data_IF_440423050585
#
_entry.id   IF_440423050585
#
_cell.length_a   1.000
_cell.length_b   1.000
_cell.length_c   1.000
_cell.angle_alpha   90.00
_cell.angle_beta   90.00
_cell.angle_gamma   90.00
#
_symmetry.space_group_name_H-M   'P 1'
#
loop_
_entity.id
_entity.type
_entity.pdbx_description
1 polymer ?
#
# COMPACT_ATOMS: atom_id res chain seq x y z
N UNK A 1 -11.54 10.75 -3.73
CA UNK A 1 -13.01 11.50 -3.33
C UNK A 1 -13.36 12.28 -2.06
N UNK A 2 -13.69 13.27 -2.25
CA UNK A 2 -14.04 14.51 -1.25
C UNK A 2 -15.16 12.99 0.03
N UNK A 3 -14.27 13.02 1.51
CA UNK A 3 -15.09 12.45 2.16
C UNK A 3 -16.51 13.12 2.46
N UNK A 4 -17.74 12.86 2.47
CA UNK A 4 -18.68 13.44 2.94
C UNK A 4 -18.92 13.14 4.50
N UNK A 5 -18.39 14.03 5.01
CA UNK A 5 -18.78 14.02 6.70
C UNK A 5 -20.28 14.02 7.10
N UNK A 6 -20.74 14.33 5.64
CA UNK A 6 -22.26 15.11 6.44
C UNK A 6 -23.22 13.60 6.91
N UNK A 7 -23.22 12.09 7.28
CA UNK A 7 -23.50 11.14 7.08
C UNK A 7 -22.83 10.65 8.78
N UNK A 8 -21.87 11.09 8.92
CA UNK A 8 -21.24 10.33 9.90
C UNK A 8 -21.92 11.04 11.28
N UNK A 9 -22.22 9.92 12.16
CA UNK A 9 -22.47 9.83 13.67
C UNK A 9 -20.96 10.12 14.47
N UNK A 10 -21.48 10.82 15.70
CA UNK A 10 -20.17 11.21 17.22
C UNK A 10 -19.75 9.91 17.03
N UNK A 11 -18.49 9.90 17.25
CA UNK A 11 -17.94 8.32 17.63
C UNK A 11 -17.42 7.57 16.05
N UNK A 12 -18.52 7.52 15.18
CA UNK A 12 -18.13 6.95 14.30
C UNK A 12 -16.81 6.79 13.72
N UNK A 13 -16.23 5.71 13.65
CA UNK A 13 -14.54 5.62 12.97
C UNK A 13 -14.94 5.49 11.38
N UNK A 14 -13.77 6.42 10.78
CA UNK A 14 -13.72 6.99 9.41
C UNK A 14 -12.76 5.58 8.63
N UNK A 15 -12.58 5.36 7.63
CA UNK A 15 -12.09 4.19 6.58
C UNK A 15 -10.51 4.66 6.49
N UNK A 16 -9.98 3.29 6.45
CA UNK A 16 -8.40 3.09 7.13
C UNK A 16 -7.25 3.42 5.43
N UNK A 17 -8.15 4.10 4.76
CA UNK A 17 -7.64 5.07 3.58
C UNK A 17 -7.28 6.68 3.82
N UNK A 18 -8.12 7.14 4.71
CA UNK A 18 -8.38 8.97 5.38
C UNK A 18 -6.79 9.51 5.50
N UNK A 19 -6.49 10.38 4.65
CA UNK A 19 -5.05 11.08 5.84
C UNK A 19 -5.41 12.21 6.53
N UNK A 20 -4.92 12.42 7.61
CA UNK A 20 -5.30 12.86 8.63
C UNK A 20 -3.85 13.95 9.00
N UNK A 21 -4.50 15.14 8.99
CA UNK A 21 -3.87 16.55 10.02
C UNK A 21 -4.23 16.62 11.49
N UNK A 22 -2.81 16.72 12.66
CA UNK A 22 -3.54 16.79 14.06
C UNK A 22 -3.30 18.83 13.42
N UNK A 23 -4.74 19.30 13.69
CA UNK A 23 -5.10 20.11 14.03
C UNK A 23 -4.20 21.17 14.57
N UNK A 24 -3.43 20.73 16.11
CA UNK A 24 -2.07 21.38 16.93
C UNK A 24 -1.17 21.97 15.74
N UNK A 25 -0.81 20.91 14.74
CA UNK A 25 0.01 20.67 13.94
C UNK A 25 -0.53 22.07 12.79
N UNK A 26 -1.41 22.26 12.35
CA UNK A 26 -2.38 23.19 11.58
C UNK A 26 -1.75 24.63 12.46
N UNK A 27 -2.33 24.46 13.39
CA UNK A 27 -2.56 25.75 13.77
C UNK A 27 -0.81 26.21 13.88
N UNK A 28 0.35 25.10 14.26
CA UNK A 28 1.40 25.72 14.20
C UNK A 28 1.88 26.04 12.37
N UNK A 29 1.61 25.83 11.79
CA UNK A 29 1.75 26.04 10.81
C UNK A 29 2.01 27.01 9.70
N UNK A 30 2.08 28.25 10.39
CA UNK A 30 2.43 29.55 9.60
C UNK A 30 3.78 29.77 10.40
N UNK A 31 4.03 29.70 11.50
CA UNK A 31 5.33 29.63 12.03
C UNK A 31 6.54 28.83 11.92
N UNK A 32 6.14 27.34 11.35
CA UNK A 32 6.77 26.27 11.33
C UNK A 32 7.60 26.19 9.55
N UNK A 33 6.18 26.55 9.04
CA UNK A 33 6.31 26.24 7.55
C UNK A 33 6.57 26.87 6.57
N UNK A 34 6.04 28.42 6.84
CA UNK A 34 5.82 29.49 6.34
C UNK A 34 7.12 30.49 5.90
N UNK A 35 7.44 30.76 5.18
CA UNK A 35 8.59 31.53 5.40
C UNK A 35 8.75 33.00 5.13
N UNK A 36 9.15 34.08 6.23
CA UNK A 36 9.63 35.21 6.60
C UNK A 36 8.66 36.15 5.76
N UNK A 37 8.45 36.25 4.55
CA UNK A 37 7.90 37.18 3.43
C UNK A 37 6.57 36.88 3.69
N UNK A 38 6.02 35.57 3.60
CA UNK A 38 4.35 35.36 3.61
C UNK A 38 4.31 34.80 4.85
N UNK A 39 4.53 34.88 5.72
CA UNK A 39 3.68 34.87 7.18
C UNK A 39 2.99 35.97 8.04
N UNK A 40 3.37 37.20 7.64
CA UNK A 40 2.91 38.00 8.22
C UNK A 40 1.39 38.35 7.35
N UNK A 41 1.28 38.06 5.74
CA UNK A 41 0.34 38.04 5.07
C UNK A 41 -0.63 37.00 5.35
N UNK A 42 -0.54 35.64 5.49
CA UNK A 42 -0.72 34.44 5.83
C UNK A 42 -1.30 34.17 7.41
N UNK A 43 -0.72 34.64 8.51
CA UNK A 43 -1.05 34.70 10.22
C UNK A 43 -2.96 34.84 9.94
N UNK A 44 -3.14 35.70 9.55
CA UNK A 44 -4.69 36.43 9.64
C UNK A 44 -5.49 35.30 9.53
N UNK A 45 -5.62 34.77 8.41
CA UNK A 45 -6.32 33.49 8.17
C UNK A 45 -5.82 32.24 9.50
N UNK A 46 -4.47 31.72 9.70
CA UNK A 46 -5.09 31.11 10.70
C UNK A 46 -5.69 31.27 11.85
N UNK A 47 -5.12 32.75 12.39
CA UNK A 47 -5.65 33.65 13.30
C UNK A 47 -7.32 33.24 13.72
N UNK A 48 -8.25 33.29 12.30
CA UNK A 48 -9.24 32.81 11.64
C UNK A 48 -9.88 31.84 11.27
N UNK A 49 -9.02 30.84 11.04
CA UNK A 49 -9.17 29.66 10.19
C UNK A 49 -10.81 29.17 10.36
N UNK A 50 -11.59 29.01 11.46
CA UNK A 50 -12.48 28.82 11.34
C UNK A 50 -13.82 29.51 10.40
N UNK A 51 -13.66 30.30 10.62
CA UNK A 51 -14.21 32.30 9.92
C UNK A 51 -14.92 31.50 8.56
N UNK A 52 -15.95 31.82 8.40
CA UNK A 52 -16.51 31.83 6.98
C UNK A 52 -16.19 30.42 5.90
N UNK A 53 -15.83 29.33 7.09
CA UNK A 53 -15.42 27.73 6.61
C UNK A 53 -16.28 26.51 7.39
N UNK A 54 -15.72 25.16 7.11
CA UNK A 54 -16.67 24.01 7.36
C UNK A 54 -15.35 23.56 7.77
N UNK A 55 -15.22 22.45 9.01
CA UNK A 55 -14.16 22.00 9.30
C UNK A 55 -14.92 20.78 9.90
N UNK A 56 -14.66 19.47 9.20
CA UNK A 56 -14.97 18.39 9.70
C UNK A 56 -14.15 17.57 10.67
N UNK A 57 -14.03 17.54 12.43
CA UNK A 57 -13.60 17.36 13.44
C UNK A 57 -13.24 15.80 13.72
N UNK A 58 -12.13 15.18 14.21
CA UNK A 58 -12.21 13.60 14.43
C UNK A 58 -11.31 13.76 15.96
N UNK A 59 -11.64 12.64 16.68
CA UNK A 59 -10.61 12.62 17.69
C UNK A 59 -10.01 11.57 17.84
N UNK A 60 -8.90 10.80 18.50
CA UNK A 60 -7.84 9.89 18.79
C UNK A 60 -7.36 9.74 19.89
N UNK A 61 -7.66 9.09 20.72
CA UNK A 61 -7.05 8.47 22.02
C UNK A 61 -5.66 8.02 21.92
N UNK A 62 -5.33 7.95 22.68
CA UNK A 62 -3.78 7.05 23.35
C UNK A 62 -4.64 5.83 24.17
N UNK A 63 -4.24 4.29 23.38
CA UNK A 63 -4.78 3.68 23.25
C UNK A 63 -4.14 2.96 24.70
N UNK A 64 -3.35 3.21 25.51
CA UNK A 64 -2.89 2.59 26.92
C UNK A 64 -2.94 4.05 27.72
N UNK A 65 -2.97 5.45 27.34
CA UNK A 65 -3.24 6.40 28.41
C UNK A 65 -4.85 6.82 28.08
N UNK A 66 -5.61 6.27 28.25
CA UNK A 66 -7.44 6.22 27.91
C UNK A 66 -7.59 8.31 29.23
N UNK A 67 -7.12 8.39 29.81
CA UNK A 67 -7.21 9.72 31.03
C UNK A 67 -6.54 10.60 30.18
N UNK A 68 -5.61 10.49 29.04
CA UNK A 68 -4.99 11.80 28.46
C UNK A 68 -6.36 12.30 27.37
N UNK A 69 -6.17 13.64 27.49
CA UNK A 69 -7.21 14.17 26.74
C UNK A 69 -7.03 13.55 25.06
N UNK A 70 -7.42 13.16 24.78
CA UNK A 70 -7.76 13.04 22.70
C UNK A 70 -7.20 14.19 22.19
N UNK A 71 -6.52 13.53 21.20
CA UNK A 71 -6.14 14.87 19.66
C UNK A 71 -7.28 14.97 18.79
N UNK A 72 -7.12 16.07 18.46
CA UNK A 72 -7.74 16.56 17.59
C UNK A 72 -7.37 16.38 15.82
N UNK A 73 -8.15 16.10 15.07
CA UNK A 73 -7.46 15.61 13.91
C UNK A 73 -8.42 16.42 12.79
N UNK A 74 -8.38 16.42 11.70
CA UNK A 74 -8.84 16.81 10.46
C UNK A 74 -8.43 16.21 8.83
N UNK A 75 -9.36 16.07 8.26
CA UNK A 75 -8.68 15.10 6.80
C UNK A 75 -8.21 16.44 6.53
N UNK A 76 -6.89 15.46 5.58
CA UNK A 76 -5.54 16.22 5.17
C UNK A 76 -6.12 17.38 3.94
N UNK A 77 -7.22 16.50 3.72
CA UNK A 77 -7.61 17.26 2.30
C UNK A 77 -8.53 18.80 2.48
N UNK A 78 -8.99 18.67 3.88
CA UNK A 78 -9.97 20.15 4.39
C UNK A 78 -8.54 21.20 4.54
N UNK A 79 -7.25 20.68 4.53
CA UNK A 79 -6.25 21.20 4.94
C UNK A 79 -4.97 21.97 3.77
N UNK A 80 -5.91 20.90 2.51
CA UNK A 80 -4.70 21.42 1.32
C UNK A 80 -6.04 22.92 0.87
N UNK A 81 -7.12 22.29 0.95
CA UNK A 81 -8.61 23.42 0.64
C UNK A 81 -8.26 24.63 0.87
N UNK A 82 -8.24 24.56 2.50
CA UNK A 82 -7.87 25.43 3.01
C UNK A 82 -6.18 26.66 2.76
N UNK A 83 -5.40 26.00 2.59
CA UNK A 83 -4.09 26.23 2.14
C UNK A 83 -4.25 27.19 0.57
N UNK A 84 -4.86 26.27 -0.44
CA UNK A 84 -5.10 26.95 -1.72
C UNK A 84 -6.32 27.78 -1.84
N UNK A 85 -7.13 27.97 -0.81
CA UNK A 85 -7.99 29.37 -0.66
C UNK A 85 -7.19 30.67 -0.16
N UNK A 86 -6.15 30.33 0.91
CA UNK A 86 -4.95 31.41 0.83
C UNK A 86 -4.17 31.59 -0.40
N UNK A 87 -4.05 30.70 -1.29
CA UNK A 87 -2.80 31.16 -2.41
C UNK A 87 -4.12 31.80 -3.59
N UNK A 88 -5.11 31.45 -3.46
CA UNK A 88 -6.11 32.31 -4.38
C UNK A 88 -5.96 33.80 -3.74
N UNK A 89 -6.32 34.62 -2.73
CA UNK A 89 -6.10 34.81 -2.03
C UNK A 89 -4.95 36.30 -1.98
N UNK A 90 -3.83 35.67 -2.11
CA UNK A 90 -3.11 36.39 -1.71
C UNK A 90 -1.48 35.74 -2.69
N UNK A 91 -1.97 35.51 -3.97
CA UNK A 91 -1.06 34.98 -5.23
C UNK A 91 0.22 34.10 -4.44
N UNK A 92 -0.30 33.42 -3.63
CA UNK A 92 0.75 32.46 -3.29
C UNK A 92 0.72 31.07 -3.87
N UNK A 93 2.04 30.35 -3.10
CA UNK A 93 1.96 28.61 -3.35
C UNK A 93 2.54 27.81 -2.34
N UNK A 94 1.35 28.41 -1.15
CA UNK A 94 1.31 27.57 0.42
C UNK A 94 1.21 26.01 -0.28
N UNK A 95 1.71 24.92 0.22
CA UNK A 95 1.71 23.80 0.12
C UNK A 95 1.93 23.12 1.80
N UNK A 96 1.46 21.71 1.88
CA UNK A 96 1.82 20.84 2.28
C UNK A 96 3.79 20.60 2.39
N UNK A 97 4.56 20.63 3.06
CA UNK A 97 5.90 20.65 2.75
C UNK A 97 6.37 18.98 2.53
N UNK A 98 7.06 19.33 1.34
CA UNK A 98 7.44 18.03 0.73
C UNK A 98 8.66 17.63 1.86
N UNK A 99 8.92 16.22 1.91
CA UNK A 99 10.32 15.48 2.12
C UNK A 99 9.80 15.20 3.95
N UNK A 100 10.62 15.17 4.44
CA UNK A 100 10.46 14.24 6.00
C UNK A 100 9.66 15.34 6.43
N UNK A 101 9.16 16.49 6.33
CA UNK A 101 8.28 17.01 7.15
C UNK A 101 6.53 16.40 6.48
N UNK A 102 6.43 16.15 5.17
CA UNK A 102 4.93 15.95 4.83
C UNK A 102 4.15 14.84 5.65
N UNK A 103 5.04 13.54 6.32
CA UNK A 103 4.76 12.33 7.06
C UNK A 103 3.91 12.94 8.19
N UNK A 104 3.89 14.26 8.49
CA UNK A 104 2.90 14.48 9.65
C UNK A 104 1.92 15.22 8.86
N UNK A 105 1.48 15.43 7.86
CA UNK A 105 0.18 15.95 7.47
C UNK A 105 -0.49 14.62 6.60
N UNK A 106 0.19 13.77 6.32
CA UNK A 106 -0.61 12.37 5.14
C UNK A 106 -0.74 11.20 6.65
N UNK A 107 -1.09 11.65 8.05
CA UNK A 107 -1.05 10.42 8.73
C UNK A 107 -2.30 9.34 8.85
N UNK A 108 -1.83 8.30 8.55
CA UNK A 108 -2.88 7.22 8.57
C UNK A 108 -2.82 6.39 9.62
N UNK A 109 -4.20 5.64 9.60
CA UNK A 109 -4.63 4.55 11.20
C UNK A 109 -5.29 3.74 10.60
N UNK A 110 -5.69 2.51 11.63
CA UNK A 110 -6.59 1.76 11.08
C UNK A 110 -6.11 0.71 11.01
N UNK A 111 -4.63 0.61 10.86
CA UNK A 111 -4.11 -1.03 10.14
C UNK A 111 -3.73 -1.95 10.98
N UNK A 112 -4.26 -3.23 10.23
CA UNK A 112 -4.35 -4.20 11.58
C UNK A 112 -5.10 -4.37 12.51
N UNK A 113 -6.70 -3.46 12.27
CA UNK A 113 -7.11 -3.06 13.33
C UNK A 113 -7.00 -1.88 14.57
N UNK A 114 -5.69 -1.90 13.97
CA UNK A 114 -5.56 -0.46 14.84
C UNK A 114 -6.25 0.41 15.28
N UNK A 115 -6.94 1.55 16.34
CA UNK A 115 -7.38 2.82 16.76
C UNK A 115 -7.20 3.98 15.74
N UNK A 116 -8.58 3.99 15.17
CA UNK A 116 -8.36 4.78 14.13
C UNK A 116 -9.35 5.88 14.50
N UNK A 117 -9.24 7.20 13.78
CA UNK A 117 -10.05 8.69 14.35
C UNK A 117 -11.62 8.48 14.13
N UNK A 118 -12.26 9.03 15.23
CA UNK A 118 -13.68 8.80 15.03
C UNK A 118 -14.13 10.10 14.87
N UNK A 119 -15.17 10.30 14.57
CA UNK A 119 -15.46 11.64 13.93
C UNK A 119 -16.17 12.09 15.39
N UNK A 120 -16.04 13.56 15.17
CA UNK A 120 -16.19 14.32 16.30
C UNK A 120 -17.48 14.97 16.13
N UNK A 121 -17.34 16.14 15.47
CA UNK A 121 -18.36 17.12 14.44
C UNK A 121 -17.83 18.27 13.51
N UNK A 122 -19.17 19.08 12.77
CA UNK A 122 -18.91 19.61 12.13
C UNK A 122 -18.99 20.82 12.49
N UNK A 123 -17.92 21.70 12.18
CA UNK A 123 -17.60 23.25 12.64
C UNK A 123 -18.11 24.17 11.44
N UNK A 124 -18.89 24.67 11.49
CA UNK A 124 -19.64 25.38 10.28
C UNK A 124 -19.22 27.15 11.01
N UNK A 125 -18.53 28.14 10.35
CA UNK A 125 -18.33 29.33 10.15
C UNK A 125 -18.50 29.91 11.86
N UNK A 126 -17.24 29.47 12.45
CA UNK A 126 -17.30 30.02 14.06
C UNK A 126 -16.24 30.49 14.19
N UNK A 127 -16.05 31.51 15.17
CA UNK A 127 -15.53 32.16 15.92
C UNK A 127 -13.83 31.39 16.67
N UNK A 128 -14.41 30.63 17.09
CA UNK A 128 -13.94 29.81 18.40
C UNK A 128 -14.12 28.25 18.16
N UNK A 129 -13.27 26.87 17.97
CA UNK A 129 -13.83 26.26 18.31
C UNK A 129 -14.18 25.49 19.52
N UNK A 130 -15.12 25.12 20.03
CA UNK A 130 -15.93 24.90 21.59
C UNK A 130 -16.13 23.58 21.51
N UNK A 131 -15.64 22.86 22.06
CA UNK A 131 -15.70 21.15 22.30
C UNK A 131 -16.31 20.92 24.03
N UNK A 132 -17.78 20.74 24.04
CA UNK A 132 -18.15 20.40 25.24
C UNK A 132 -17.78 19.37 25.98
N UNK A 133 -17.56 18.15 25.01
CA UNK A 133 -17.10 16.86 25.77
C UNK A 133 -16.28 15.73 24.69
N UNK A 134 -15.52 15.17 24.85
CA UNK A 134 -15.29 14.15 23.76
C UNK A 134 -16.29 12.64 24.61
N UNK A 135 -16.75 11.76 23.34
CA UNK A 135 -17.17 10.73 23.47
C UNK A 135 -16.15 9.91 24.44
N UNK A 136 -16.75 8.86 25.61
CA UNK A 136 -15.95 8.04 25.95
C UNK A 136 -15.16 6.96 25.14
N UNK A 137 -13.48 6.50 26.03
CA UNK A 137 -13.26 5.81 25.32
C UNK A 137 -13.12 4.20 25.07
N UNK A 138 -13.17 3.76 24.36
CA UNK A 138 -13.91 2.58 24.36
C UNK A 138 -12.67 1.95 24.46
N UNK A 139 -12.53 0.54 24.77
CA UNK A 139 -11.54 -0.24 25.70
C UNK A 139 -11.18 -1.00 24.62
N UNK A 140 -12.08 -1.46 23.43
CA UNK A 140 -11.67 -1.90 21.99
C UNK A 140 -10.80 -1.68 21.55
N UNK A 141 -10.47 -0.21 21.46
CA UNK A 141 -8.97 0.25 20.78
C UNK A 141 -8.01 0.05 22.40
N UNK A 142 -8.22 -0.50 23.12
CA UNK A 142 -7.03 -0.64 24.11
C UNK A 142 -6.58 -2.65 23.88
N UNK A 143 -7.94 -3.42 23.48
CA UNK A 143 -7.53 -4.92 23.19
C UNK A 143 -7.07 -4.87 21.55
N UNK A 144 -7.77 -4.22 20.49
CA UNK A 144 -7.20 -3.95 19.46
C UNK A 144 -5.78 -3.22 19.51
N UNK A 145 -5.11 -2.86 19.72
CA UNK A 145 -3.81 -2.20 20.03
C UNK A 145 -2.86 -3.05 20.30
N UNK A 146 -3.40 -3.58 21.75
CA UNK A 146 -2.59 -4.53 22.31
C UNK A 146 -2.49 -5.90 21.30
N UNK A 147 -3.29 -6.29 20.49
CA UNK A 147 -3.07 -7.38 19.71
C UNK A 147 -2.60 -7.02 18.31
N UNK A 148 -2.87 -5.86 17.99
CA UNK A 148 -1.93 -5.90 16.81
C UNK A 148 -0.49 -6.19 16.47
N UNK A 149 0.02 -6.46 15.46
CA UNK A 149 1.76 -7.24 15.09
C UNK A 149 2.34 -6.14 15.98
N UNK A 150 3.32 -6.32 16.24
CA UNK A 150 4.52 -5.02 16.86
C UNK A 150 5.13 -4.05 16.06
N UNK A 151 5.35 -4.50 14.73
CA UNK A 151 5.24 -3.30 13.74
C UNK A 151 4.47 -2.00 13.50
N UNK A 152 3.22 -2.82 13.70
CA UNK A 152 1.71 -1.77 13.36
C UNK A 152 1.54 -0.97 14.58
N UNK A 153 1.82 -1.81 15.69
CA UNK A 153 2.03 -0.31 16.89
C UNK A 153 2.76 0.50 16.87
N UNK A 154 4.29 0.04 16.65
CA UNK A 154 5.48 1.02 16.62
C UNK A 154 4.76 2.06 15.33
N UNK A 155 3.98 2.14 14.56
CA UNK A 155 3.94 3.18 13.84
C UNK A 155 3.00 3.46 13.68
N UNK A 156 2.14 2.94 14.41
CA UNK A 156 0.91 3.88 15.01
C UNK A 156 1.26 4.83 16.30
N UNK A 157 2.08 4.58 16.95
CA UNK A 157 2.85 5.04 17.92
C UNK A 157 3.93 6.53 17.43
N UNK A 158 4.55 5.80 16.28
CA UNK A 158 5.26 6.96 15.66
C UNK A 158 4.62 8.46 14.87
N UNK A 159 3.27 7.80 14.47
CA UNK A 159 2.24 8.55 14.29
C UNK A 159 1.37 9.58 15.32
N UNK A 160 1.49 8.83 15.79
CA UNK A 160 1.55 9.70 17.75
C UNK A 160 1.96 10.60 18.09
N UNK A 161 3.56 10.35 17.99
CA UNK A 161 4.57 11.01 18.03
C UNK A 161 4.75 12.69 17.31
N UNK A 162 4.11 12.21 16.05
CA UNK A 162 3.95 13.08 15.36
C UNK A 162 3.08 14.63 15.22
N UNK A 163 1.66 13.94 15.84
CA UNK A 163 0.79 14.83 16.05
C UNK A 163 1.40 16.18 17.15
N UNK A 164 2.38 15.82 17.44
CA UNK A 164 2.51 17.56 18.56
C UNK A 164 3.71 17.90 17.43
N UNK A 165 3.46 19.27 17.32
CA UNK A 165 4.39 20.79 16.46
C UNK A 165 5.40 20.62 17.43
N UNK A 166 6.72 20.79 16.08
CA UNK A 166 8.54 20.21 16.42
C UNK A 166 8.73 21.89 15.58
N UNK A 167 9.93 22.09 15.74
CA UNK A 167 10.47 23.16 14.79
C UNK A 167 10.92 22.20 13.56
N UNK A 168 10.84 23.37 12.45
CA UNK A 168 11.41 22.29 11.00
C UNK A 168 12.29 22.09 10.89
N UNK A 169 13.47 22.14 11.93
CA UNK A 169 14.67 21.65 11.44
C UNK A 169 15.40 20.37 12.81
N UNK A 170 15.25 19.42 11.87
CA UNK A 170 16.14 18.55 12.92
C UNK A 170 17.05 17.81 12.48
N UNK A 171 18.57 17.49 12.44
CA UNK A 171 19.96 17.18 11.79
C UNK A 171 19.34 15.76 11.05
N UNK A 172 19.52 16.04 9.66
CA UNK A 172 19.94 15.43 8.18
C UNK A 172 20.34 14.02 8.81
N UNK A 173 21.18 13.46 9.34
CA UNK A 173 22.12 12.67 9.35
C UNK A 173 21.30 11.50 10.77
N UNK A 174 20.02 12.28 11.43
CA UNK A 174 19.39 11.29 12.26
C UNK A 174 17.82 10.94 11.51
N UNK A 175 18.17 11.77 10.58
CA UNK A 175 16.76 11.62 9.62
C UNK A 175 16.69 10.62 8.16
N UNK A 176 18.39 10.30 8.07
CA UNK A 176 18.52 8.89 7.43
C UNK A 176 18.40 7.52 8.17
N UNK A 177 18.38 7.59 9.83
CA UNK A 177 18.33 6.11 10.32
C UNK A 177 17.26 6.38 10.73
N UNK A 178 16.17 7.07 11.04
CA UNK A 178 15.07 7.19 11.07
C UNK A 178 14.27 6.74 9.88
N UNK A 179 14.12 7.03 8.75
CA UNK A 179 13.87 6.27 7.96
C UNK A 179 14.32 4.89 7.02
N UNK A 180 15.60 4.78 7.73
CA UNK A 180 15.63 2.98 7.51
C UNK A 180 14.43 2.29 8.82
N UNK A 181 14.95 2.73 9.81
CA UNK A 181 14.06 2.29 10.88
C UNK A 181 12.63 2.07 10.71
N UNK A 182 11.58 3.04 9.90
CA UNK A 182 10.52 3.27 9.36
C UNK A 182 10.36 2.06 8.24
N UNK A 183 11.06 2.40 7.32
CA UNK A 183 10.77 1.44 6.20
C UNK A 183 11.29 -0.31 6.51
N UNK A 184 12.20 -0.76 7.96
CA UNK A 184 12.31 -1.98 8.02
C UNK A 184 10.62 -2.39 8.67
N UNK A 185 9.97 -1.22 9.40
CA UNK A 185 8.26 -1.37 10.36
C UNK A 185 7.77 -1.33 9.20
N UNK A 186 7.78 -1.08 8.22
CA UNK A 186 6.84 -0.51 6.77
C UNK A 186 6.84 -2.36 6.20
N UNK A 187 8.35 -3.17 6.04
CA UNK A 187 8.37 -4.17 5.56
C UNK A 187 7.89 -5.24 6.51
N UNK A 188 7.61 -4.74 7.81
CA UNK A 188 7.45 -6.11 8.69
C UNK A 188 6.05 -6.26 8.76
N UNK A 189 5.23 -4.76 8.85
CA UNK A 189 4.26 -4.55 8.87
C UNK A 189 3.47 -4.86 7.09
N UNK A 190 3.76 -5.38 5.94
CA UNK A 190 3.75 -5.78 5.07
C UNK A 190 3.62 -7.27 4.59
N UNK A 191 4.51 -7.64 5.09
CA UNK A 191 4.57 -9.49 5.68
C UNK A 191 3.57 -9.64 6.68
N UNK A 192 2.86 -8.71 7.65
CA UNK A 192 1.88 -9.45 8.36
C UNK A 192 0.46 -9.07 8.02
N UNK A 193 0.75 -7.96 7.02
CA UNK A 193 -0.58 -7.83 5.98
C UNK A 193 -0.92 -9.26 5.36
N UNK A 194 -0.09 -9.19 4.66
CA UNK A 194 -0.05 -10.45 4.04
C UNK A 194 -0.40 -12.04 4.22
N UNK A 195 -0.06 -12.21 5.63
CA UNK A 195 -0.36 -13.12 6.31
C UNK A 195 -1.42 -13.15 6.52
N UNK A 196 -2.31 -11.67 7.08
CA UNK A 196 -3.71 -11.88 7.15
C UNK A 196 -4.92 -12.15 6.14
N UNK A 197 -3.87 -11.19 5.15
CA UNK A 197 -5.15 -11.63 4.28
C UNK A 197 -5.29 -12.64 3.40
N UNK A 198 -4.26 -13.67 3.72
CA UNK A 198 -4.40 -15.01 3.46
C UNK A 198 -4.63 -15.53 4.41
N UNK A 199 -5.72 -14.54 5.40
CA UNK A 199 -6.15 -16.20 6.03
C UNK A 199 -5.01 -16.98 7.20
N UNK A 200 -3.81 -16.89 7.28
CA UNK A 200 -2.23 -17.37 7.99
C UNK A 200 -2.45 -17.51 9.12
N UNK A 201 -2.56 -16.25 9.77
CA UNK A 201 -2.98 -15.24 10.85
C UNK A 201 -4.42 -15.22 11.31
N UNK A 202 -4.93 -15.44 12.56
CA UNK A 202 -6.24 -14.69 12.86
C UNK A 202 -6.26 -13.02 12.68
N UNK A 203 -7.30 -12.73 11.82
CA UNK A 203 -7.66 -11.57 11.76
C UNK A 203 -8.48 -10.42 13.01
N UNK A 204 -7.60 -9.76 13.30
CA UNK A 204 -8.68 -9.20 14.65
C UNK A 204 -9.97 -8.13 14.47
N UNK A 205 -10.31 -8.52 13.05
CA UNK A 205 -12.03 -8.14 12.62
C UNK A 205 -12.26 -8.66 11.62
N UNK A 206 -13.33 -9.29 11.09
CA UNK A 206 -13.62 -9.82 9.78
C UNK A 206 -12.56 -9.81 9.05
N UNK A 207 -11.64 -10.81 8.21
CA UNK A 207 -10.70 -10.82 7.59
C UNK A 207 -11.77 -10.44 6.13
N UNK A 208 -11.68 -9.30 5.98
CA UNK A 208 -12.45 -8.79 4.47
C UNK A 208 -11.55 -9.24 3.41
N UNK A 209 -11.94 -10.55 2.60
CA UNK A 209 -11.46 -11.17 1.67
C UNK A 209 -10.98 -10.54 0.36
N UNK A 210 -9.84 -10.24 -0.03
CA UNK A 210 -9.19 -9.33 -0.60
C UNK A 210 -9.03 -9.77 -2.25
N UNK A 211 -8.96 -9.41 -3.17
CA UNK A 211 -8.60 -9.75 -4.06
C UNK A 211 -6.97 -9.12 -4.49
N UNK A 212 -5.97 -10.41 -4.57
CA UNK A 212 -4.97 -9.68 -5.01
C UNK A 212 -4.63 -9.41 -6.69
N UNK A 213 -4.20 -8.04 -6.74
CA UNK A 213 -3.69 -7.61 -8.23
C UNK A 213 -2.01 -7.40 -8.30
N UNK A 214 -1.67 -8.41 -9.17
CA UNK A 214 -0.03 -8.20 -9.13
C UNK A 214 -0.36 -7.49 -10.52
N UNK A 215 0.60 -6.54 -11.20
CA UNK A 215 0.83 -5.82 -12.55
C UNK A 215 2.43 -6.01 -12.68
N UNK A 216 2.94 -5.94 -13.60
CA UNK A 216 4.12 -6.26 -13.89
C UNK A 216 4.67 -4.87 -15.28
N UNK A 217 5.36 -4.35 -15.98
CA UNK A 217 4.92 -3.68 -17.10
C UNK A 217 6.97 -4.02 -17.78
N UNK A 218 6.74 -4.44 -18.77
CA UNK A 218 8.27 -4.34 -19.77
C UNK A 218 7.95 -3.15 -20.71
N UNK A 219 9.22 -2.14 -20.66
CA UNK A 219 9.52 -0.75 -21.49
C UNK A 219 10.29 -1.05 -22.23
N UNK A 220 10.67 -0.81 -23.41
CA UNK A 220 11.19 -1.15 -24.56
C UNK A 220 12.71 0.08 -23.73
N UNK A 221 13.56 -0.43 -24.35
CA UNK A 221 14.94 -0.43 -23.47
C UNK A 221 15.51 0.85 -24.10
N UNK A 222 15.21 1.61 -24.89
CA UNK A 222 15.14 2.71 -25.77
C UNK A 222 14.07 3.98 -25.23
N UNK A 223 14.74 5.01 -25.02
CA UNK A 223 13.80 6.02 -25.02
C UNK A 223 12.80 6.41 -26.73
N UNK A 224 11.69 6.62 -26.13
CA UNK A 224 11.01 7.43 -25.07
C UNK A 224 10.47 5.89 -24.48
N UNK A 225 10.89 4.84 -24.34
CA UNK A 225 10.68 3.98 -23.37
C UNK A 225 9.24 3.58 -23.59
N UNK A 226 8.70 3.19 -24.68
CA UNK A 226 7.08 3.21 -25.03
C UNK A 226 6.72 1.56 -24.07
N UNK A 227 5.84 1.39 -23.72
CA UNK A 227 5.06 0.39 -22.63
C UNK A 227 5.15 -1.65 -23.87
N UNK A 228 5.95 -1.65 -23.56
CA UNK A 228 5.57 -3.21 -24.55
C UNK A 228 4.89 -4.29 -24.20
N UNK A 229 4.87 -4.43 -22.83
CA UNK A 229 3.91 -5.50 -21.95
C UNK A 229 3.19 -5.09 -21.08
N UNK A 230 2.23 -5.52 -20.27
CA UNK A 230 1.63 -5.65 -19.21
C UNK A 230 1.28 -6.97 -18.98
N UNK A 231 1.50 -7.56 -17.83
CA UNK A 231 1.43 -8.88 -17.32
C UNK A 231 0.41 -8.26 -15.78
N UNK A 232 -0.62 -9.58 -16.10
CA UNK A 232 -1.49 -9.47 -14.80
C UNK A 232 -1.54 -10.32 -14.31
N UNK A 233 -1.66 -10.74 -12.76
CA UNK A 233 -1.87 -11.71 -12.09
C UNK A 233 -2.96 -11.26 -11.14
N UNK A 234 -4.11 -12.29 -10.78
CA UNK A 234 -5.24 -11.81 -9.87
C UNK A 234 -5.28 -13.35 -9.25
N UNK A 235 -5.08 -12.77 -7.62
CA UNK A 235 -5.63 -14.10 -6.96
C UNK A 235 -6.70 -13.54 -5.89
N UNK A 236 -8.01 -14.16 -6.19
CA UNK A 236 -9.12 -13.99 -5.02
C UNK A 236 -8.41 -14.54 -4.09
N UNK A 237 -8.66 -14.36 -2.86
CA UNK A 237 -8.68 -15.20 -1.02
C UNK A 237 -9.91 -15.77 -1.35
N UNK A 238 -10.95 -15.95 -1.68
CA UNK A 238 -12.23 -16.34 -1.62
C UNK A 238 -12.15 -17.79 -2.31
N UNK A 239 -11.41 -17.79 -3.43
CA UNK A 239 -10.84 -19.10 -3.90
C UNK A 239 -10.18 -20.30 -3.13
N UNK A 240 -9.56 -19.69 -2.13
CA UNK A 240 -8.96 -20.31 -1.23
C UNK A 240 -9.50 -21.07 -0.80
N UNK A 241 -10.97 -20.85 -0.05
CA UNK A 241 -11.46 -21.39 0.92
C UNK A 241 -11.47 -22.61 1.51
N UNK A 242 -11.60 -23.22 2.35
CA UNK A 242 -11.17 -24.44 2.75
C UNK A 242 -9.63 -25.62 2.12
N UNK A 243 -9.04 -24.79 0.92
CA UNK A 243 -8.28 -25.48 0.58
C UNK A 243 -6.90 -25.63 1.18
N UNK A 244 -6.34 -26.37 1.91
CA UNK A 244 -5.04 -25.92 1.91
C UNK A 244 -3.48 -25.65 1.46
N UNK A 245 -2.99 -24.63 1.90
CA UNK A 245 -2.11 -24.37 0.52
C UNK A 245 -0.74 -25.52 -0.24
N UNK A 246 -0.54 -26.44 0.85
CA UNK A 246 0.81 -27.63 0.31
C UNK A 246 1.66 -26.42 0.60
N UNK A 247 2.92 -27.30 -0.03
CA UNK A 247 4.19 -26.95 0.37
C UNK A 247 4.30 -25.72 -0.26
N UNK A 248 4.98 -24.53 0.36
CA UNK A 248 5.38 -23.05 -0.41
C UNK A 248 3.85 -22.80 -1.12
N UNK A 249 3.03 -23.54 -0.84
CA UNK A 249 1.46 -22.54 -0.93
C UNK A 249 1.24 -22.86 -2.98
N UNK A 250 2.01 -24.27 -3.20
CA UNK A 250 1.96 -24.74 -4.63
C UNK A 250 0.22 -25.32 -4.72
N UNK A 251 -0.31 -25.75 -3.87
CA UNK A 251 -2.37 -25.82 -4.03
C UNK A 251 -3.03 -24.52 -4.44
N UNK A 252 -2.16 -23.76 -4.14
CA UNK A 252 -3.06 -22.25 -4.22
C UNK A 252 -2.89 -21.39 -5.48
N UNK A 253 -1.56 -22.00 -6.34
CA UNK A 253 -0.96 -21.44 -7.16
C UNK A 253 -2.05 -21.48 -8.78
N UNK A 254 -2.71 -23.08 -8.64
CA UNK A 254 -3.65 -22.96 -9.52
C UNK A 254 -5.22 -21.82 -9.85
N UNK A 255 -4.64 -21.51 -8.65
CA UNK A 255 -6.23 -20.19 -8.26
C UNK A 255 -5.88 -18.97 -9.01
N UNK A 256 -4.59 -18.76 -9.45
CA UNK A 256 -4.04 -17.30 -10.17
C UNK A 256 -4.58 -17.64 -11.13
N UNK A 257 -5.06 -16.46 -11.69
CA UNK A 257 -5.84 -15.69 -13.16
C UNK A 257 -4.28 -15.03 -13.87
N UNK A 258 -4.08 -15.26 -15.22
CA UNK A 258 -3.07 -14.71 -15.92
C UNK A 258 -3.43 -14.56 -16.56
N UNK A 259 -2.84 -13.14 -17.21
CA UNK A 259 -3.05 -12.37 -18.38
C UNK A 259 -1.69 -11.81 -18.89
N UNK A 260 -1.93 -11.86 -19.80
CA UNK A 260 -0.45 -11.11 -20.84
C UNK A 260 -0.74 -10.37 -21.74
N UNK A 261 -0.61 -9.10 -21.81
CA UNK A 261 -1.06 -7.94 -22.57
C UNK A 261 0.41 -7.22 -23.77
N UNK A 262 -0.05 -7.40 -24.99
CA UNK A 262 2.23 -6.82 -25.51
C UNK A 262 0.92 -5.69 -26.63
N UNK A 263 1.96 -4.89 -26.29
CA UNK A 263 1.55 -3.28 -27.04
C UNK A 263 1.48 -3.80 -28.49
N UNK A 264 0.25 -3.62 -29.59
CA UNK A 264 0.02 -4.21 -30.68
C UNK A 264 1.63 -3.44 -31.74
N UNK A 265 1.37 -2.20 -31.40
CA UNK A 265 2.51 -1.37 -31.96
C UNK A 265 3.89 -1.43 -32.22
N UNK A 266 4.39 -2.17 -30.53
CA UNK A 266 5.40 -2.64 -30.40
C UNK A 266 5.93 -4.48 -30.62
N UNK A 267 4.63 -5.32 -30.64
CA UNK A 267 5.30 -6.49 -30.58
C UNK A 267 6.30 -7.24 -31.29
N UNK A 268 6.52 -6.48 -32.27
CA UNK A 268 7.81 -6.77 -33.11
C UNK A 268 9.02 -6.36 -32.45
N UNK A 269 9.20 -5.67 -31.07
CA UNK A 269 10.30 -5.32 -30.78
C UNK A 269 10.80 -6.61 -29.13
N UNK A 270 11.92 -6.48 -29.04
CA UNK A 270 12.10 -7.58 -27.95
C UNK A 270 13.50 -6.72 -27.40
N UNK A 271 13.27 -6.69 -26.03
CA UNK A 271 14.90 -5.91 -25.25
C UNK A 271 15.69 -7.25 -25.16
N UNK A 272 16.91 -6.54 -25.48
CA UNK A 272 18.28 -7.51 -25.74
C UNK A 272 19.49 -6.76 -24.85
N UNK A 273 19.49 -5.15 -24.84
CA UNK A 273 20.66 -4.40 -24.38
C UNK A 273 20.73 -4.96 -23.04
N UNK A 274 20.42 -4.69 -22.01
CA UNK A 274 20.31 -4.72 -20.83
C UNK A 274 19.29 -5.85 -20.22
N UNK A 275 18.35 -6.00 -20.87
CA UNK A 275 17.48 -7.36 -20.06
C UNK A 275 17.57 -8.00 -21.46
N UNK A 276 17.66 -9.32 -21.49
CA UNK A 276 16.81 -10.28 -22.18
C UNK A 276 15.75 -10.34 -21.74
N UNK A 277 14.41 -10.27 -22.76
CA UNK A 277 13.09 -9.98 -22.86
C UNK A 277 12.41 -11.74 -23.32
N UNK A 278 11.74 -12.23 -22.71
CA UNK A 278 11.26 -13.24 -23.84
C UNK A 278 9.60 -13.35 -23.53
N UNK A 279 9.31 -12.32 -24.67
CA UNK A 279 7.71 -12.28 -24.92
C UNK A 279 7.11 -12.53 -25.35
N UNK A 280 7.38 -13.48 -26.50
CA UNK A 280 6.89 -14.82 -27.01
C UNK A 280 6.31 -16.16 -25.79
N UNK A 281 6.86 -16.07 -24.51
CA UNK A 281 7.48 -17.32 -23.79
C UNK A 281 6.04 -16.98 -22.63
N UNK A 282 4.83 -16.90 -22.97
CA UNK A 282 3.80 -16.70 -21.88
C UNK A 282 3.54 -18.09 -21.52
N UNK A 283 3.74 -18.80 -20.17
CA UNK A 283 3.84 -19.86 -19.78
C UNK A 283 2.29 -20.27 -19.09
N UNK A 284 1.34 -19.03 -18.71
CA UNK A 284 0.26 -19.32 -17.97
C UNK A 284 -0.68 -19.08 -18.57
N UNK A 285 -0.49 -19.14 -20.40
CA UNK A 285 -1.98 -18.90 -21.36
C UNK A 285 -1.56 -18.25 -22.83
N UNK A 286 -2.19 -17.25 -23.15
CA UNK A 286 -1.93 -16.48 -24.20
C UNK A 286 -2.18 -15.31 -24.26
N UNK A 287 -1.19 -14.48 -24.65
CA UNK A 287 -0.86 -13.18 -25.11
C UNK A 287 -2.33 -12.99 -25.96
N UNK A 288 -2.55 -11.48 -25.40
CA UNK A 288 -3.23 -10.76 -26.28
C UNK A 288 -2.41 -9.41 -26.72
N UNK A 289 -3.22 -8.87 -27.58
CA UNK A 289 -2.64 -7.88 -28.69
C UNK A 289 -3.39 -6.34 -28.56
N UNK A 290 -3.47 -5.45 -27.40
CA UNK A 290 -4.36 -4.50 -27.86
C UNK A 290 -3.46 -3.23 -27.80
N UNK A 291 -4.03 -2.28 -29.00
CA UNK A 291 -3.46 -0.95 -29.19
C UNK A 291 -3.02 -0.18 -28.12
N UNK A 292 -1.82 0.50 -27.92
CA UNK A 292 -1.30 1.48 -26.66
C UNK A 292 -2.66 2.13 -26.06
N UNK A 293 -3.22 2.71 -27.31
CA UNK A 293 -4.51 3.57 -26.62
C UNK A 293 -5.60 2.35 -26.04
N UNK A 294 -5.95 1.50 -26.26
CA UNK A 294 -6.41 0.32 -25.77
C UNK A 294 -6.13 -0.31 -24.13
N UNK A 295 -4.91 -0.25 -23.78
CA UNK A 295 -4.59 -0.57 -23.36
C UNK A 295 -5.35 -0.13 -21.39
N UNK A 296 -5.95 1.03 -21.56
CA UNK A 296 -6.31 0.98 -19.80
C UNK A 296 -7.35 0.08 -20.00
N UNK A 297 -8.50 0.67 -21.23
CA UNK A 297 -9.57 -0.52 -21.27
C UNK A 297 -9.24 -1.70 -20.80
N UNK A 298 -8.44 -2.56 -21.55
CA UNK A 298 -8.18 -3.97 -21.58
C UNK A 298 -7.96 -4.33 -20.17
N UNK A 299 -7.03 -3.76 -19.58
CA UNK A 299 -6.71 -3.55 -17.75
C UNK A 299 -7.92 -3.65 -17.12
N UNK A 300 -9.06 -2.43 -17.48
CA UNK A 300 -10.39 -2.23 -16.79
C UNK A 300 -10.98 -3.69 -17.24
N UNK A 301 -11.22 -4.51 -18.33
CA UNK A 301 -12.02 -5.04 -18.58
C UNK A 301 -11.66 -6.31 -18.36
N UNK A 302 -10.08 -6.60 -17.73
CA UNK A 302 -10.17 -7.78 -16.84
C UNK A 302 -10.14 -7.13 -15.05
N UNK A 303 -10.40 -6.13 -14.92
CA UNK A 303 -10.81 -6.39 -13.38
C UNK A 303 -12.20 -5.88 -12.82
N UNK A 304 -12.89 -5.69 -14.26
CA UNK A 304 -14.26 -5.34 -14.51
C UNK A 304 -14.83 -6.42 -13.11
N UNK A 305 -14.88 -7.63 -13.19
CA UNK A 305 -15.75 -8.55 -12.67
C UNK A 305 -15.41 -8.20 -11.06
N UNK A 306 -14.20 -8.16 -10.39
CA UNK A 306 -13.72 -7.30 -8.71
C UNK A 306 -14.16 -5.92 -8.67
N UNK A 307 -14.12 -5.34 -9.26
CA UNK A 307 -14.46 -3.81 -9.04
C UNK A 307 -16.38 -4.07 -9.28
N UNK A 308 -17.44 -4.37 -10.12
CA UNK A 308 -18.48 -5.08 -10.57
C UNK A 308 -18.72 -5.36 -8.61
N UNK A 309 -18.09 -6.43 -8.65
CA UNK A 309 -18.48 -7.10 -7.55
C UNK A 309 -17.79 -6.34 -5.89
N UNK A 310 -17.42 -5.28 -6.28
CA UNK A 310 -17.11 -4.40 -4.36
C UNK A 310 -16.28 -5.49 -3.81
N UNK A 311 -15.05 -5.96 -4.47
CA UNK A 311 -14.43 -6.60 -3.78
C UNK A 311 -13.38 -5.45 -3.16
N UNK A 312 -12.37 -5.64 -1.81
CA UNK A 312 -11.16 -4.98 -1.66
C UNK A 312 -10.05 -4.93 -2.34
N UNK A 313 -9.27 -4.53 -2.80
CA UNK A 313 -8.02 -4.40 -3.69
C UNK A 313 -6.91 -4.34 -2.71
N UNK A 314 -6.13 -5.43 -3.14
CA UNK A 314 -4.84 -5.03 -2.71
C UNK A 314 -3.91 -5.20 -3.87
N UNK A 315 -3.03 -4.25 -4.28
CA UNK A 315 -2.07 -3.83 -4.94
C UNK A 315 -0.73 -4.70 -4.84
N UNK A 316 -0.06 -5.24 -5.85
CA UNK A 316 1.06 -6.29 -5.64
C UNK A 316 2.41 -5.87 -6.49
N UNK A 317 3.31 -5.63 -6.32
CA UNK A 317 4.62 -6.01 -7.53
C UNK A 317 5.68 -6.41 -6.51
N UNK A 318 6.78 -6.12 -7.39
CA UNK A 318 7.92 -6.56 -7.20
C UNK A 318 8.93 -5.02 -6.96
N UNK A 319 9.30 -4.26 -6.53
CA UNK A 319 9.76 -2.92 -6.80
C UNK A 319 8.55 -1.81 -7.31
N UNK A 320 7.43 -2.18 -7.24
CA UNK A 320 6.26 -1.83 -8.26
C UNK A 320 6.23 -0.27 -8.10
N UNK A 321 7.04 0.58 -7.94
CA UNK A 321 6.71 2.63 -8.19
C UNK A 321 7.36 2.29 -9.66
N UNK A 322 8.15 1.80 -10.04
CA UNK A 322 8.57 1.99 -11.85
C UNK A 322 7.34 1.61 -12.76
N UNK A 323 6.38 0.58 -12.29
CA UNK A 323 5.27 -0.12 -12.66
C UNK A 323 4.19 0.60 -12.67
N UNK A 324 3.65 1.44 -11.71
CA UNK A 324 2.93 2.42 -11.41
C UNK A 324 3.21 3.38 -12.35
N UNK A 325 4.23 4.07 -12.32
CA UNK A 325 4.31 5.43 -13.13
C UNK A 325 4.16 4.71 -14.80
N UNK A 326 4.18 3.68 -15.49
CA UNK A 326 4.56 3.18 -16.68
C UNK A 326 2.79 2.79 -16.93
N UNK A 327 2.08 2.31 -15.80
CA UNK A 327 0.89 2.39 -16.17
C UNK A 327 0.07 3.45 -15.78
N UNK A 328 0.44 4.31 -15.79
CA UNK A 328 -0.18 6.44 -15.37
C UNK A 328 0.48 6.73 -16.53
N UNK A 329 1.46 6.58 -17.40
CA UNK A 329 1.70 7.20 -18.37
C UNK A 329 1.00 6.63 -20.00
N UNK A 330 0.23 5.29 -19.44
CA UNK A 330 -0.79 4.71 -20.86
C UNK A 330 -2.01 5.37 -20.03
N UNK A 331 -1.97 5.81 -18.89
CA UNK A 331 -3.80 6.45 -18.93
C UNK A 331 -4.38 5.36 -17.71
N UNK A 332 -4.04 4.50 -17.17
CA UNK A 332 -4.11 3.49 -16.32
C UNK A 332 -3.74 3.99 -14.72
N UNK A 333 -4.74 4.82 -13.78
CA UNK A 333 -3.63 5.18 -12.26
C UNK A 333 -4.48 4.10 -11.51
N UNK A 334 -3.43 3.64 -11.06
CA UNK A 334 -3.27 3.08 -9.96
C UNK A 334 -4.12 3.16 -8.77
N UNK A 335 -3.76 3.94 -8.12
CA UNK A 335 -4.66 4.65 -6.88
C UNK A 335 -6.25 5.32 -7.24
N UNK A 336 -6.37 5.17 -8.54
CA UNK A 336 -7.77 5.58 -8.75
C UNK A 336 -8.76 3.89 -8.82
N UNK A 337 -8.08 3.18 -8.52
CA UNK A 337 -8.84 1.56 -8.50
C UNK A 337 -9.78 1.89 -7.53
N UNK A 338 -10.97 1.44 -7.41
CA UNK A 338 -12.36 1.52 -6.71
C UNK A 338 -12.31 0.47 -5.56
N UNK A 339 -11.87 0.77 -4.37
CA UNK A 339 -11.97 -0.09 -2.79
C UNK A 339 -10.33 -0.97 -2.85
N UNK A 340 -8.95 -0.08 -3.71
CA UNK A 340 -7.92 -0.34 -3.20
C UNK A 340 -7.48 -0.30 -2.16
N UNK A 341 -7.22 -0.81 -1.26
CA UNK A 341 -7.27 -0.84 0.14
C UNK A 341 -5.67 -0.95 1.39
N UNK A 342 -5.24 -1.54 -0.27
CA UNK A 342 -3.56 -1.76 0.24
C UNK A 342 -2.52 -1.79 -0.86
N UNK A 343 -1.04 -1.58 -1.06
CA UNK A 343 -0.43 -1.82 -1.82
C UNK A 343 1.13 -2.23 -1.28
N UNK A 344 1.35 -4.19 -1.49
CA UNK A 344 2.39 -4.87 -1.27
C UNK A 344 3.37 -4.83 -2.28
N UNK A 345 4.71 -4.78 -1.72
CA UNK A 345 5.78 -5.28 -2.49
C UNK A 345 6.75 -6.53 -1.88
N UNK A 346 6.63 -7.28 -3.03
CA UNK A 346 7.13 -8.53 -3.04
C UNK A 346 8.91 -8.36 -2.28
N UNK A 347 9.76 -7.75 -2.63
CA UNK A 347 10.84 -7.17 -2.21
C UNK A 347 10.87 -6.45 -0.93
N UNK A 348 10.33 -5.81 -0.68
CA UNK A 348 10.08 -4.91 1.11
C UNK A 348 10.03 -6.88 1.62
N UNK A 349 8.74 -7.57 1.41
CA UNK A 349 8.19 -7.96 2.11
C UNK A 349 9.30 -9.57 2.13
N UNK A 350 10.17 -10.12 1.38
CA UNK A 350 11.30 -10.89 1.59
C UNK A 350 12.16 -10.49 1.87
N UNK A 351 12.97 -8.97 1.89
CA UNK A 351 13.60 -8.26 2.93
C UNK A 351 13.54 -8.61 4.16
N UNK A 352 12.23 -8.64 4.51
CA UNK A 352 11.20 -8.65 6.18
C UNK A 352 11.72 -10.06 6.64
N UNK A 353 11.04 -10.71 5.80
CA UNK A 353 11.25 -12.33 6.36
C UNK A 353 13.13 -12.89 6.32
N UNK A 354 14.01 -12.32 5.19
CA UNK A 354 15.52 -12.92 5.40
C UNK A 354 15.73 -11.71 6.09
N UNK A 355 15.63 -10.53 6.71
CA UNK A 355 16.19 -9.72 7.91
C UNK A 355 17.73 -9.11 6.91
N UNK A 356 17.15 -8.82 5.63
CA UNK A 356 17.89 -8.50 4.83
C UNK A 356 18.73 -6.79 4.81
N UNK A 357 19.75 -6.06 4.38
CA UNK A 357 19.63 -4.83 4.44
C UNK A 357 19.31 -4.03 3.29
N UNK A 358 19.47 -5.43 2.02
CA UNK A 358 18.70 -4.68 0.78
C UNK A 358 18.25 -5.79 0.05
N UNK A 359 17.24 -4.74 -0.50
CA UNK A 359 16.19 -5.87 -1.74
C UNK A 359 17.10 -6.82 -2.81
N UNK A 360 16.32 -7.81 -2.75
CA UNK A 360 16.55 -9.06 -3.70
C UNK A 360 15.50 -8.94 -5.28
N UNK A 361 16.06 -9.37 -6.01
CA UNK A 361 15.37 -9.38 -7.30
C UNK A 361 14.89 -10.45 -7.42
N UNK A 362 13.64 -11.17 -8.12
CA UNK A 362 12.24 -11.71 -8.34
C UNK A 362 12.76 -13.20 -8.50
N UNK A 363 13.88 -13.23 -9.23
CA UNK A 363 14.86 -14.77 -9.51
C UNK A 363 15.33 -14.85 -8.51
N UNK A 364 16.04 -14.25 -7.40
CA UNK A 364 16.46 -14.26 -6.23
C UNK A 364 15.68 -15.00 -5.13
N UNK A 365 14.76 -13.89 -4.94
CA UNK A 365 13.28 -14.52 -4.33
C UNK A 365 12.74 -15.75 -4.69
N UNK A 366 12.50 -16.06 -5.82
CA UNK A 366 11.42 -17.62 -5.84
C UNK A 366 13.09 -18.37 -5.76
N UNK A 367 14.43 -18.40 -6.37
CA UNK A 367 15.66 -19.44 -5.67
C UNK A 367 15.54 -19.34 -3.78
N UNK A 368 15.22 -18.15 -3.67
CA UNK A 368 15.32 -18.66 -1.81
C UNK A 368 14.30 -19.60 -1.27
N UNK A 369 12.83 -19.46 -2.08
CA UNK A 369 11.74 -20.32 -2.15
C UNK A 369 11.92 -21.67 -2.40
N UNK A 370 13.26 -22.12 -3.11
CA UNK A 370 12.84 -23.08 -3.62
C UNK A 370 11.79 -23.00 -4.93
N UNK A 371 10.97 -22.08 -5.61
CA UNK A 371 10.16 -21.99 -7.05
C UNK A 371 10.80 -22.17 -7.70
N UNK A 372 10.84 -22.93 -8.70
CA UNK A 372 11.28 -22.78 -10.35
C UNK A 372 10.49 -21.87 -10.87
N UNK A 373 11.21 -21.18 -11.83
CA UNK A 373 10.86 -19.51 -12.70
C UNK A 373 11.59 -20.59 -14.04
N UNK A 374 10.92 -20.14 -15.06
CA UNK A 374 11.45 -20.09 -16.49
C UNK A 374 10.74 -18.64 -17.37
N UNK A 375 11.40 -18.18 -18.20
CA UNK A 375 11.08 -16.77 -19.33
C UNK A 375 10.59 -15.79 -18.07
N UNK A 376 11.45 -15.56 -17.32
CA UNK A 376 11.32 -14.12 -16.29
C UNK A 376 11.38 -13.04 -17.40
N UNK A 377 11.03 -12.22 -17.53
CA UNK A 377 11.27 -10.81 -18.21
C UNK A 377 9.91 -11.04 -19.63
N UNK A 378 9.04 -11.51 -19.36
CA UNK A 378 7.79 -12.03 -19.62
C UNK A 378 6.85 -11.21 -18.57
N UNK A 379 6.10 -9.92 -18.92
CA UNK A 379 5.62 -9.25 -18.01
C UNK A 379 4.97 -10.42 -17.19
N UNK A 380 3.72 -11.53 -17.96
CA UNK A 380 2.60 -12.06 -17.73
C UNK A 380 3.18 -12.76 -16.77
N UNK A 381 4.39 -13.61 -17.05
CA UNK A 381 5.16 -14.66 -15.92
C UNK A 381 5.32 -14.22 -14.89
N UNK A 382 6.06 -12.66 -15.07
CA UNK A 382 6.60 -12.27 -14.11
C UNK A 382 5.29 -11.56 -13.10
N UNK A 383 4.52 -10.83 -13.11
CA UNK A 383 3.35 -10.74 -12.47
C UNK A 383 2.48 -12.14 -11.93
N UNK A 384 2.56 -13.65 -12.61
CA UNK A 384 2.23 -14.83 -11.71
C UNK A 384 3.49 -15.02 -10.56
N UNK A 385 4.46 -15.14 -11.01
CA UNK A 385 5.64 -15.18 -9.89
C UNK A 385 6.30 -14.23 -8.96
N UNK A 386 5.44 -13.35 -9.22
CA UNK A 386 5.40 -12.29 -7.99
C UNK A 386 4.16 -12.78 -7.23
N UNK A 387 3.02 -12.91 -7.79
CA UNK A 387 2.21 -13.58 -6.88
C UNK A 387 2.90 -14.97 -5.59
N UNK A 388 3.20 -15.70 -6.80
CA UNK A 388 3.77 -16.93 -5.87
C UNK A 388 4.97 -17.18 -5.01
N UNK A 389 5.69 -15.99 -5.54
CA UNK A 389 6.46 -15.45 -3.80
C UNK A 389 5.94 -14.29 -3.16
N UNK A 390 4.93 -13.72 -2.72
CA UNK A 390 3.88 -13.33 -2.16
C UNK A 390 3.68 -14.50 -1.19
N UNK A 391 2.80 -15.44 -1.71
CA UNK A 391 2.22 -16.35 -0.50
C UNK A 391 3.24 -17.18 -0.53
N UNK A 392 4.67 -17.68 -0.80
CA UNK A 392 5.80 -18.50 -0.62
C UNK A 392 5.97 -17.67 0.99
N UNK A 393 6.60 -16.64 0.39
CA UNK A 393 7.05 -15.35 2.07
C UNK A 393 6.37 -15.48 2.74
N UNK A 394 5.43 -15.55 2.67
CA UNK A 394 4.12 -15.49 4.14
C UNK A 394 4.03 -16.86 4.91
N UNK A 395 3.97 -17.74 3.82
CA UNK A 395 4.19 -19.43 4.95
C UNK A 395 4.77 -19.69 5.19
N UNK A 396 6.57 -19.35 4.55
CA UNK A 396 7.97 -19.57 5.00
C UNK A 396 8.42 -19.20 6.48
N UNK A 397 7.80 -17.52 6.13
CA UNK A 397 8.48 -17.28 7.36
C UNK A 397 6.86 -17.68 8.78
N UNK A 398 6.02 -18.06 9.03
CA UNK A 398 6.05 -18.76 9.91
C UNK A 398 6.47 -20.36 9.68
N UNK A 399 6.09 -20.59 9.19
CA UNK A 399 7.04 -22.07 9.06
C UNK A 399 8.14 -22.23 9.67
N UNK A 400 9.08 -21.24 9.33
CA UNK A 400 10.62 -20.68 9.73
C UNK A 400 10.06 -20.61 11.64
N UNK A 401 9.91 -19.58 11.56
CA UNK A 401 9.12 -19.23 13.33
C UNK A 401 8.94 -20.63 14.11
N UNK A 402 7.82 -21.16 13.37
CA UNK A 402 7.79 -22.52 14.23
C UNK A 402 8.74 -23.55 14.18
N UNK A 403 9.44 -23.74 13.54
CA UNK A 403 10.70 -24.39 13.19
C UNK A 403 11.79 -23.85 14.27
N UNK A 404 12.03 -22.75 14.33
CA UNK A 404 12.87 -22.18 15.14
C UNK A 404 12.26 -22.27 16.38
N UNK A 405 10.81 -22.39 17.00
CA UNK A 405 10.65 -22.59 18.27
C UNK A 405 10.84 -24.10 18.45
N UNK A 406 10.67 -25.41 17.60
CA UNK A 406 10.89 -26.11 18.26
C UNK A 406 12.16 -26.22 18.10
N UNK A 407 13.26 -25.95 17.79
CA UNK A 407 14.20 -26.64 17.93
C UNK A 407 15.24 -27.14 16.31
N UNK A 408 13.86 -27.31 15.32
CA UNK A 408 14.30 -27.85 14.25
C UNK A 408 15.34 -27.25 13.10
N UNK A 409 15.89 -27.84 12.54
CA UNK A 409 16.63 -26.76 11.18
C UNK A 409 15.55 -26.59 10.45
N UNK A 410 15.69 -25.47 9.62
CA UNK A 410 14.78 -24.90 8.83
C UNK A 410 15.64 -25.04 7.46
N UNK A 411 14.57 -25.45 6.15
CA UNK A 411 14.53 -25.74 4.99
C UNK A 411 13.33 -25.27 4.14
N UNK A 412 13.22 -24.41 3.28
CA UNK A 412 12.03 -23.92 2.47
C UNK A 412 10.96 -25.36 2.20
N UNK A 413 9.84 -25.25 2.16
CA UNK A 413 9.07 -26.51 2.26
C UNK A 413 8.92 -27.54 0.73
N UNK A 414 10.21 -26.33 -0.19
CA UNK A 414 9.84 -27.35 -1.81
C UNK A 414 11.04 -27.13 -1.99
N UNK A 415 12.39 -27.52 -0.54
CA UNK A 415 13.64 -27.85 -1.40
C UNK A 415 13.61 -29.29 -1.72
N UNK A 416 13.01 -30.29 -1.14
CA UNK A 416 13.17 -31.57 -1.50
C UNK A 416 11.82 -32.00 -2.00
N UNK A 417 11.01 -31.16 -2.78
CA UNK A 417 9.66 -31.83 -3.52
C UNK A 417 9.75 -31.56 -4.80
N UNK A 418 9.72 -32.42 -5.80
CA UNK A 418 9.85 -32.70 -7.18
C UNK A 418 8.56 -32.24 -7.58
N UNK A 419 8.30 -31.02 -7.62
CA UNK A 419 6.40 -30.77 -8.78
C UNK A 419 6.47 -31.31 -10.07
N UNK A 420 5.57 -32.27 -10.66
CA UNK A 420 5.34 -32.46 -11.74
C UNK A 420 4.98 -31.63 -12.23
N UNK A 421 5.71 -31.31 -13.37
CA UNK A 421 4.99 -30.25 -14.56
C UNK A 421 3.60 -30.74 -15.07
N UNK A 422 2.30 -29.99 -14.98
CA UNK A 422 1.52 -30.76 -15.93
C UNK A 422 1.80 -31.24 -17.45
N UNK A 423 1.56 -32.36 -18.03
CA UNK A 423 2.04 -31.95 -19.70
C UNK A 423 1.65 -31.13 -20.40
N UNK A 424 1.79 -30.36 -20.61
CA UNK A 424 1.09 -29.05 -21.63
C UNK A 424 1.42 -30.78 -23.42
N UNK A 425 0.00 -30.99 -23.08
CA UNK A 425 -0.08 -31.63 -24.61
C UNK A 425 0.29 -30.81 -25.96
N UNK A 426 0.97 -31.25 -26.90
CA UNK A 426 1.38 -30.57 -28.16
C UNK A 426 3.10 -30.31 -27.85
N UNK A 427 4.08 -30.39 -27.49
CA UNK A 427 5.36 -29.78 -27.79
C UNK A 427 5.95 -30.81 -28.38
N UNK A 428 6.17 -30.79 -29.71
CA UNK A 428 6.78 -31.92 -30.19
C UNK A 428 8.80 -31.37 -30.11
N UNK A 429 8.83 -32.47 -29.91
CA UNK A 429 10.55 -32.39 -29.38
C UNK A 429 11.62 -32.10 -30.42
N UNK A 430 12.08 -30.77 -31.09
CA UNK A 430 13.07 -30.53 -32.08
C UNK A 430 14.55 -30.64 -31.35
N UNK A 431 15.56 -31.80 -31.58
CA UNK A 431 16.38 -31.62 -31.10
C UNK A 431 17.15 -31.08 -31.46
#
# INVERSE_FOLDING_TARGET
MPLDCSKFIVGEPVDEAISFCSWKVILAYPDSFIGKANTPRAKPFFDKILEGRVWDFFYLYHPEKPDEKPRLLVPTVQFEDFLESINRVLGTALAIPGGANQDRFYLKFGQGDAPRPRYLKRSRDQKVLDIESFPVFQNTDWESFRAAHGAIQQGWMNNWYMMVPRPAFQDKKKDSGRKAAQRKLDRERMLHETQEYLHLVPANSVAADVVFICMDVEAIEMPPNPISEVGIAILDVKDLDGVQSGPGGHNWWQFIKAYHLRTKEYAGLVNHRFVHGCPNYFDFGKSTFPEECELPEAILEILQPYVDSKRRIVFVGHDAHQDIKYLSSVGFVVPSIRRLVGQLDTKDIHQAWKELDNGKSLLSVLNDLSIRSKHLHNAGNDAVFTLRALIGVALEEIREKEAKAKGDEYKPALWDVKLEEPEIEGMEKWV
#
